data_IF_055427113493
#
_entry.id   IF_055427113493
#
_cell.length_a   1.000
_cell.length_b   1.000
_cell.length_c   1.000
_cell.angle_alpha   90.00
_cell.angle_beta   90.00
_cell.angle_gamma   90.00
#
_symmetry.space_group_name_H-M   'P 1'
#
loop_
_entity.id
_entity.type
_entity.pdbx_description
1 polymer ?
#
# COMPACT_ATOMS: atom_id res chain seq x y z
N UNK A 1 -12.01 8.42 36.56
CA UNK A 1 -11.90 8.85 35.23
C UNK A 1 -12.57 7.77 34.52
N UNK A 2 -14.21 7.92 34.08
CA UNK A 2 -14.32 6.43 33.28
C UNK A 2 -14.76 7.08 31.67
N UNK A 3 -13.53 6.44 31.50
CA UNK A 3 -12.91 6.17 29.55
C UNK A 3 -14.78 5.56 29.02
N UNK A 4 -15.63 6.28 28.46
CA UNK A 4 -16.76 6.30 27.68
C UNK A 4 -16.63 5.45 26.45
N UNK A 5 -16.30 4.65 26.25
CA UNK A 5 -16.03 4.07 24.95
C UNK A 5 -16.95 3.78 23.66
N UNK A 6 -16.66 4.80 22.52
CA UNK A 6 -18.12 4.67 21.68
C UNK A 6 -18.10 3.47 21.10
N UNK A 7 -19.50 3.41 20.61
CA UNK A 7 -19.65 1.62 19.70
C UNK A 7 -18.91 1.61 18.39
N UNK A 8 -18.73 3.38 17.74
CA UNK A 8 -17.66 3.17 16.55
C UNK A 8 -16.26 2.67 16.97
N UNK A 9 -15.81 3.20 18.05
CA UNK A 9 -14.64 2.43 18.88
C UNK A 9 -14.16 0.91 18.72
N UNK A 10 -15.69 0.27 19.35
CA UNK A 10 -15.66 -0.99 19.70
C UNK A 10 -15.54 -1.95 18.39
N UNK A 11 -16.50 -1.42 17.03
CA UNK A 11 -16.11 -1.77 15.99
C UNK A 11 -15.08 -1.30 15.64
N UNK A 12 -14.57 -1.08 15.37
CA UNK A 12 -12.95 -0.68 14.70
C UNK A 12 -11.89 -1.88 15.81
N UNK A 13 -11.81 -2.46 16.93
CA UNK A 13 -11.21 -2.55 17.51
C UNK A 13 -11.39 -4.14 17.62
N UNK A 14 -12.64 -4.20 17.00
CA UNK A 14 -13.26 -5.56 16.84
C UNK A 14 -12.40 -6.54 15.25
N UNK A 15 -12.89 -5.01 14.29
CA UNK A 15 -12.30 -5.67 13.05
C UNK A 15 -10.61 -5.84 12.79
N UNK A 16 -9.95 -4.76 13.85
CA UNK A 16 -8.44 -4.57 13.75
C UNK A 16 -7.95 -5.97 14.53
N UNK A 17 -8.57 -6.44 15.61
CA UNK A 17 -8.24 -7.48 16.48
C UNK A 17 -8.54 -8.51 15.69
N UNK A 18 -9.92 -9.07 14.77
CA UNK A 18 -10.09 -10.14 14.03
C UNK A 18 -9.14 -10.38 12.84
N UNK A 19 -8.56 -8.95 12.49
CA UNK A 19 -7.85 -9.36 11.27
C UNK A 19 -6.16 -9.28 11.22
N UNK A 20 -6.06 -9.34 12.76
CA UNK A 20 -4.48 -9.16 13.04
C UNK A 20 -4.54 -10.87 13.67
N UNK A 21 -5.71 -11.67 14.33
CA UNK A 21 -5.58 -12.55 14.81
C UNK A 21 -5.62 -13.53 13.33
N UNK A 22 -6.11 -13.50 12.32
CA UNK A 22 -6.27 -14.49 11.26
C UNK A 22 -4.32 -14.40 10.60
N UNK A 23 -4.18 -13.29 10.80
CA UNK A 23 -2.62 -13.10 10.29
C UNK A 23 -1.20 -13.53 11.39
N UNK A 24 -1.43 -13.18 12.80
CA UNK A 24 -0.78 -13.44 13.20
C UNK A 24 -0.59 -14.58 14.08
N UNK A 25 -1.68 -15.26 13.81
CA UNK A 25 -1.63 -16.66 14.03
C UNK A 25 -1.91 -18.17 13.17
N UNK A 26 -1.95 -17.10 12.04
CA UNK A 26 -1.81 -17.87 10.45
C UNK A 26 -0.73 -19.25 10.43
N UNK A 27 -0.76 -20.11 10.44
CA UNK A 27 0.12 -21.72 10.46
C UNK A 27 -0.75 -22.05 9.20
N UNK A 28 0.36 -22.86 8.36
CA UNK A 28 0.16 -23.55 7.00
C UNK A 28 -0.14 -23.21 6.04
N UNK A 29 -0.22 -21.69 5.64
CA UNK A 29 0.09 -20.99 4.37
C UNK A 29 0.62 -21.30 3.17
N UNK A 30 0.73 -20.74 2.50
CA UNK A 30 1.69 -21.38 1.45
C UNK A 30 3.49 -21.04 1.38
N UNK A 31 2.99 -19.68 2.14
CA UNK A 31 5.00 -19.29 2.48
C UNK A 31 5.02 -19.75 3.87
N UNK A 32 4.45 -20.57 4.57
CA UNK A 32 4.75 -20.70 6.22
C UNK A 32 5.83 -21.04 6.42
N UNK A 33 6.04 -22.07 5.28
CA UNK A 33 7.24 -22.97 6.15
C UNK A 33 8.56 -22.54 5.30
N UNK A 34 8.36 -21.62 4.49
CA UNK A 34 9.51 -20.94 3.80
C UNK A 34 10.06 -19.75 5.06
N UNK A 35 9.15 -18.91 5.86
CA UNK A 35 9.35 -17.96 6.46
C UNK A 35 9.72 -18.63 7.99
N UNK A 36 9.10 -19.52 8.33
CA UNK A 36 9.95 -20.72 9.45
C UNK A 36 11.37 -21.03 9.02
N UNK A 37 11.87 -21.57 7.89
CA UNK A 37 13.40 -21.90 7.18
C UNK A 37 14.28 -20.38 7.75
N UNK A 38 13.53 -19.37 7.50
CA UNK A 38 14.34 -17.99 6.84
C UNK A 38 14.42 -17.53 8.82
N UNK A 39 13.45 -17.54 9.53
CA UNK A 39 13.67 -17.70 11.23
C UNK A 39 14.90 -18.64 11.71
N UNK A 40 14.32 -19.26 11.18
CA UNK A 40 15.56 -20.50 11.99
C UNK A 40 16.53 -20.47 11.57
N UNK A 41 17.12 -19.99 10.67
CA UNK A 41 18.44 -19.61 9.47
C UNK A 41 18.61 -18.29 9.83
N UNK A 42 18.14 -17.16 10.70
CA UNK A 42 18.49 -15.74 10.77
C UNK A 42 18.85 -15.86 12.20
N UNK A 43 18.28 -16.79 12.87
CA UNK A 43 18.56 -17.17 14.69
C UNK A 43 20.08 -18.18 14.39
N UNK A 44 20.33 -18.69 13.49
CA UNK A 44 21.48 -18.90 13.54
C UNK A 44 22.67 -18.24 12.81
N UNK A 45 22.59 -17.26 12.08
CA UNK A 45 23.24 -16.32 11.73
C UNK A 45 23.63 -16.49 10.71
N UNK A 46 22.92 -17.19 9.84
CA UNK A 46 22.39 -16.49 8.45
C UNK A 46 21.39 -15.89 7.35
N UNK A 47 22.24 -14.77 7.55
CA UNK A 47 21.32 -14.31 6.29
C UNK A 47 21.22 -13.90 4.87
N UNK A 48 21.34 -14.69 4.51
CA UNK A 48 21.20 -15.02 2.89
C UNK A 48 19.80 -15.71 2.06
N UNK A 49 18.77 -15.99 3.02
CA UNK A 49 17.57 -16.37 2.46
C UNK A 49 16.73 -14.95 1.98
N UNK A 50 16.86 -13.61 2.87
CA UNK A 50 15.86 -12.69 2.38
C UNK A 50 16.89 -11.39 2.84
N UNK A 51 15.87 -10.42 2.68
CA UNK A 51 16.42 -8.77 3.05
C UNK A 51 16.87 -8.45 4.34
N UNK A 52 18.07 -8.41 4.90
CA UNK A 52 18.86 -8.46 5.55
C UNK A 52 18.16 -7.78 7.08
N UNK A 53 17.39 -6.50 7.24
CA UNK A 53 16.55 -6.24 8.27
C UNK A 53 15.13 -6.67 8.52
N UNK A 54 14.82 -7.54 7.59
CA UNK A 54 13.81 -8.68 8.02
C UNK A 54 14.42 -9.55 8.41
N UNK A 55 15.70 -10.29 8.30
CA UNK A 55 16.24 -11.05 8.83
C UNK A 55 17.02 -11.39 10.22
N UNK A 56 17.38 -10.01 10.09
CA UNK A 56 17.54 -9.11 11.90
C UNK A 56 16.55 -9.08 12.60
N UNK A 57 15.28 -8.84 12.51
CA UNK A 57 14.26 -8.74 13.11
C UNK A 57 13.87 -10.34 13.62
N UNK A 58 14.44 -11.33 12.69
CA UNK A 58 13.85 -13.04 12.83
C UNK A 58 14.94 -13.08 13.72
N UNK A 59 16.42 -12.30 13.72
CA UNK A 59 17.36 -13.34 14.34
C UNK A 59 17.39 -12.59 15.95
N UNK A 60 16.99 -11.18 16.14
CA UNK A 60 16.51 -10.83 17.45
C UNK A 60 15.80 -11.81 18.17
N UNK A 61 14.36 -11.80 17.58
CA UNK A 61 13.51 -12.47 18.30
C UNK A 61 13.70 -14.54 18.68
N UNK A 62 14.11 -14.79 18.01
CA UNK A 62 15.30 -15.95 18.26
C UNK A 62 16.21 -15.67 19.18
N UNK A 63 17.21 -15.16 19.05
CA UNK A 63 17.81 -14.95 20.04
C UNK A 63 17.22 -14.75 21.61
N UNK A 64 16.68 -13.99 21.76
CA UNK A 64 15.55 -13.49 22.99
C UNK A 64 14.36 -14.28 23.20
N UNK A 65 14.89 -15.92 22.80
CA UNK A 65 14.21 -17.16 23.01
C UNK A 65 12.58 -17.33 22.39
N UNK A 66 12.63 -16.28 21.73
CA UNK A 66 10.52 -16.48 21.23
C UNK A 66 10.98 -17.62 19.76
N UNK A 67 9.32 -17.97 19.42
CA UNK A 67 9.76 -18.58 18.68
C UNK A 67 9.12 -17.78 17.14
N UNK A 68 8.96 -18.45 15.74
CA UNK A 68 8.16 -17.65 15.12
C UNK A 68 7.09 -17.46 14.78
N UNK A 69 6.21 -17.86 15.68
CA UNK A 69 4.35 -18.02 15.65
C UNK A 69 4.56 -16.48 16.60
N UNK A 70 5.27 -16.75 17.71
CA UNK A 70 5.00 -14.81 18.83
C UNK A 70 5.53 -14.04 17.59
N UNK A 71 7.00 -14.25 17.08
CA UNK A 71 7.39 -13.35 15.80
C UNK A 71 6.13 -13.02 14.98
N UNK A 72 5.36 -13.55 14.19
CA UNK A 72 4.90 -13.77 13.39
C UNK A 72 3.65 -12.52 13.55
N UNK A 73 2.96 -13.03 15.16
CA UNK A 73 2.33 -11.97 16.00
C UNK A 73 2.65 -10.98 16.34
N UNK A 74 3.49 -10.27 16.46
CA UNK A 74 4.48 -8.79 16.86
C UNK A 74 4.30 -8.42 15.51
N UNK A 75 5.28 -9.11 15.13
CA UNK A 75 5.37 -8.49 13.40
C UNK A 75 4.48 -7.72 12.54
N UNK A 76 3.33 -8.53 12.69
CA UNK A 76 1.59 -8.28 11.84
C UNK A 76 1.35 -7.24 12.94
N UNK A 77 0.87 -7.42 13.91
CA UNK A 77 0.41 -6.64 14.84
C UNK A 77 1.38 -5.12 14.75
N UNK A 78 2.58 -5.14 14.30
CA UNK A 78 3.21 -3.52 14.40
C UNK A 78 2.75 -3.12 12.63
N UNK A 79 2.55 -3.94 12.01
CA UNK A 79 2.19 -3.53 10.60
C UNK A 79 0.23 -3.51 10.57
N UNK A 80 -0.05 -3.76 11.33
CA UNK A 80 -1.38 -3.17 11.49
C UNK A 80 -1.87 -2.35 12.37
N UNK A 81 -1.01 -1.71 13.26
CA UNK A 81 -1.11 -0.53 13.98
C UNK A 81 -0.85 0.65 13.21
N UNK A 82 0.61 0.29 12.40
CA UNK A 82 0.76 1.77 11.13
C UNK A 82 -0.06 1.19 9.64
N UNK A 83 -0.90 0.67 9.34
CA UNK A 83 -1.86 0.66 8.74
C UNK A 83 -3.64 1.32 9.05
N UNK A 84 -3.53 0.68 10.71
CA UNK A 84 -4.70 1.46 10.88
C UNK A 84 -4.38 3.02 11.53
N UNK A 85 -3.19 3.62 11.87
CA UNK A 85 -2.51 4.60 12.12
C UNK A 85 -3.41 5.49 10.81
N UNK A 86 -2.92 5.29 9.32
CA UNK A 86 -3.29 5.53 7.93
C UNK A 86 -4.66 5.93 7.68
N UNK A 87 -5.44 4.43 8.21
CA UNK A 87 -6.88 4.63 8.01
C UNK A 87 -8.06 5.55 8.84
N UNK A 88 -6.90 5.65 10.19
CA UNK A 88 -7.83 6.77 11.23
C UNK A 88 -7.50 8.56 10.63
N UNK A 89 -6.51 8.55 10.21
CA UNK A 89 -6.29 9.73 9.45
C UNK A 89 -6.80 9.53 8.39
N UNK A 90 -7.46 8.91 7.61
CA UNK A 90 -7.65 9.07 6.19
C UNK A 90 -9.56 9.05 5.68
N UNK A 91 -9.91 8.27 6.64
CA UNK A 91 -11.63 8.17 6.82
C UNK A 91 -12.20 8.38 7.54
N UNK A 92 -13.27 9.03 7.90
CA UNK A 92 -14.64 8.76 9.06
C UNK A 92 -14.77 7.33 9.75
N UNK A 93 -14.76 6.60 8.25
CA UNK A 93 -15.09 4.70 8.72
C UNK A 93 -14.34 3.88 8.65
N UNK A 94 -13.15 4.21 9.74
CA UNK A 94 -11.85 3.21 9.65
C UNK A 94 -12.54 1.92 9.75
N UNK A 95 -13.38 1.09 10.88
CA UNK A 95 -14.06 0.31 10.06
C UNK A 95 -14.11 -0.43 9.47
N UNK A 96 -15.31 0.04 8.46
CA UNK A 96 -15.21 -0.38 7.17
C UNK A 96 -14.19 -0.20 6.13
N UNK A 97 -13.49 0.79 5.99
CA UNK A 97 -11.92 0.67 5.32
C UNK A 97 -11.13 -0.83 5.59
N UNK A 98 -11.00 -1.34 6.86
CA UNK A 98 -10.49 -2.19 7.51
C UNK A 98 -11.20 -3.49 7.22
N UNK A 99 -12.60 -3.17 6.85
CA UNK A 99 -13.54 -4.61 6.49
C UNK A 99 -12.97 -4.86 5.15
N UNK A 100 -13.20 -3.76 4.23
CA UNK A 100 -12.90 -4.02 2.94
C UNK A 100 -11.68 -4.13 2.52
N UNK A 101 -10.57 -3.92 3.42
CA UNK A 101 -9.15 -4.66 3.30
C UNK A 101 -9.42 -5.81 3.43
N UNK A 102 -9.94 -6.31 4.71
CA UNK A 102 -10.68 -7.91 4.68
C UNK A 102 -10.78 -8.90 3.53
N UNK A 103 -11.94 -8.56 3.12
CA UNK A 103 -12.18 -8.99 1.99
C UNK A 103 -11.61 -9.14 0.41
N UNK A 104 -10.49 -7.97 0.65
CA UNK A 104 -9.71 -7.58 -0.65
C UNK A 104 -8.63 -6.69 -0.30
N UNK A 105 -7.28 -6.95 -0.03
CA UNK A 105 -6.51 -7.99 -0.25
C UNK A 105 -6.47 -8.56 0.36
N UNK A 106 -6.18 -8.44 1.82
CA UNK A 106 -5.55 -9.10 3.09
C UNK A 106 -5.30 -10.70 2.73
N UNK A 107 -5.97 -11.63 2.23
CA UNK A 107 -5.42 -12.71 1.93
C UNK A 107 -4.00 -12.93 1.56
N UNK A 108 -3.86 -12.26 0.53
CA UNK A 108 -2.63 -12.14 -0.08
C UNK A 108 -1.20 -11.73 1.13
N UNK A 109 -1.12 -10.63 1.72
CA UNK A 109 -1.19 -10.01 2.71
C UNK A 109 -0.57 -10.60 3.80
N UNK A 110 -1.86 -11.57 4.62
CA UNK A 110 -1.52 -12.59 5.19
C UNK A 110 -0.59 -13.91 5.10
N UNK A 111 -0.50 -14.19 3.85
CA UNK A 111 0.19 -15.28 3.66
C UNK A 111 1.77 -14.62 3.20
N UNK A 112 2.06 -13.36 2.45
CA UNK A 112 3.20 -12.42 2.15
C UNK A 112 3.58 -11.49 3.13
N UNK A 113 3.80 -11.66 4.12
CA UNK A 113 4.27 -10.96 5.43
C UNK A 113 5.05 -10.09 5.53
N UNK A 114 6.59 -10.30 4.70
CA UNK A 114 7.40 -9.20 4.24
C UNK A 114 6.35 -7.52 3.43
N UNK A 115 5.43 -8.30 2.76
CA UNK A 115 5.22 -6.99 1.86
C UNK A 115 3.64 -6.85 2.38
N UNK A 116 3.41 -7.34 3.59
CA UNK A 116 2.57 -6.51 4.48
C UNK A 116 3.10 -5.14 5.43
N UNK A 117 4.59 -5.58 5.67
CA UNK A 117 4.91 -4.48 6.74
C UNK A 117 5.26 -3.61 5.60
N UNK A 118 6.09 -3.65 4.50
CA UNK A 118 6.06 -3.07 2.91
C UNK A 118 4.53 -1.52 3.30
N UNK A 119 3.58 -2.57 2.91
CA UNK A 119 2.57 -2.11 2.79
C UNK A 119 2.22 -0.85 3.84
N UNK A 120 2.23 -1.13 5.14
CA UNK A 120 1.83 -0.56 6.83
C UNK A 120 3.04 0.53 6.37
N UNK A 121 4.53 0.71 6.47
CA UNK A 121 5.25 1.57 6.24
C UNK A 121 5.12 2.46 5.38
N UNK A 122 4.76 1.96 3.72
CA UNK A 122 4.39 2.70 2.96
C UNK A 122 3.26 3.79 3.13
N UNK A 123 1.98 2.99 3.48
CA UNK A 123 0.96 3.96 4.04
C UNK A 123 1.48 4.36 5.05
N UNK A 124 1.61 4.49 6.02
CA UNK A 124 2.29 5.70 7.47
C UNK A 124 3.22 6.39 6.82
N UNK A 125 3.66 6.50 5.62
CA UNK A 125 4.93 7.32 5.12
C UNK A 125 4.47 8.62 4.16
N UNK A 126 3.05 7.95 4.10
CA UNK A 126 2.40 8.77 3.06
C UNK A 126 1.92 10.31 3.53
N UNK A 127 1.48 10.20 4.89
CA UNK A 127 1.51 11.83 5.72
C UNK A 127 3.02 12.53 5.79
N UNK A 128 3.41 12.21 5.23
CA UNK A 128 5.08 13.34 5.09
C UNK A 128 5.18 13.37 4.10
N UNK A 129 4.35 13.24 2.68
CA UNK A 129 4.15 13.59 1.07
C UNK A 129 2.83 14.73 1.02
N UNK A 130 2.06 15.20 2.10
CA UNK A 130 1.27 16.12 2.45
C UNK A 130 1.81 17.47 2.28
N UNK A 131 2.83 17.70 3.45
CA UNK A 131 4.08 18.87 3.25
C UNK A 131 5.05 18.64 2.24
N UNK A 132 5.16 19.84 1.29
CA UNK A 132 5.83 20.30 0.72
C UNK A 132 6.92 20.32 0.49
N UNK A 133 7.42 20.09 1.89
CA UNK A 133 9.24 20.19 2.16
C UNK A 133 9.92 18.90 2.10
N UNK A 134 11.48 19.77 1.92
CA UNK A 134 12.70 19.09 1.89
C UNK A 134 12.63 17.97 3.38
N UNK A 135 12.20 18.44 4.33
CA UNK A 135 12.53 17.31 5.83
C UNK A 135 11.13 16.15 5.45
N UNK A 136 10.14 16.87 4.62
CA UNK A 136 9.36 15.32 4.78
C UNK A 136 9.26 14.60 3.68
N UNK A 137 10.13 14.82 2.51
CA UNK A 137 10.61 14.45 1.21
C UNK A 137 11.12 12.98 1.93
N UNK A 138 12.41 13.94 2.78
CA UNK A 138 13.77 12.96 3.01
C UNK A 138 12.70 12.10 4.38
N UNK A 139 12.13 12.32 5.03
CA UNK A 139 11.35 11.33 6.05
C UNK A 139 10.13 10.45 5.32
N UNK A 140 10.16 10.81 3.78
CA UNK A 140 9.16 9.70 3.34
C UNK A 140 9.94 8.68 2.88
N UNK A 141 11.52 9.45 2.16
CA UNK A 141 12.22 8.18 1.68
C UNK A 141 12.99 7.40 2.37
N UNK A 142 13.34 8.17 4.22
CA UNK A 142 13.90 7.00 5.02
C UNK A 142 12.90 5.92 5.52
N UNK A 143 11.29 6.36 5.60
CA UNK A 143 10.70 5.03 6.06
C UNK A 143 10.35 4.20 4.65
N UNK A 144 10.52 4.62 3.32
CA UNK A 144 10.53 3.88 2.28
C UNK A 144 11.57 3.02 2.07
N UNK A 145 12.98 3.31 2.57
CA UNK A 145 14.13 2.91 2.89
C UNK A 145 14.49 1.73 3.60
N UNK A 146 13.76 1.97 5.20
CA UNK A 146 12.92 1.20 6.15
C UNK A 146 12.49 0.13 5.38
N UNK A 147 11.33 0.12 4.94
CA UNK A 147 10.27 -0.56 4.08
C UNK A 147 11.22 -1.56 3.29
N UNK A 148 11.95 -1.34 2.64
CA UNK A 148 13.22 -1.96 1.63
C UNK A 148 14.10 -2.88 1.92
N UNK A 149 14.48 -2.31 3.58
CA UNK A 149 14.86 -3.68 4.51
C UNK A 149 14.22 -4.40 4.44
N UNK A 150 12.50 -4.28 4.06
CA UNK A 150 11.86 -5.75 4.87
C UNK A 150 11.96 -6.49 3.54
N UNK A 151 11.68 -5.95 2.38
CA UNK A 151 11.66 -6.24 0.92
C UNK A 151 12.17 -5.86 0.20
N UNK A 152 13.11 -5.52 -0.82
CA UNK A 152 13.69 -4.60 -1.72
C UNK A 152 12.54 -3.85 -2.48
N UNK A 153 11.83 -4.42 -3.23
CA UNK A 153 10.81 -4.27 -3.99
C UNK A 153 10.22 -2.65 -3.71
N UNK A 154 10.14 -2.21 -2.21
CA UNK A 154 9.47 -0.95 -1.68
C UNK A 154 10.35 0.19 -2.07
N UNK A 155 10.98 -0.21 -2.72
CA UNK A 155 11.67 1.36 -3.48
C UNK A 155 11.31 1.79 -4.54
N UNK A 156 10.61 1.13 -5.10
CA UNK A 156 9.03 1.24 -6.05
C UNK A 156 8.82 2.43 -5.64
N UNK A 157 8.12 2.50 -4.39
CA UNK A 157 7.43 3.49 -3.99
C UNK A 157 7.95 5.19 -3.40
N UNK A 158 9.44 5.15 -3.99
CA UNK A 158 10.16 5.92 -4.34
C UNK A 158 9.09 6.86 -5.20
N UNK A 159 8.14 6.22 -6.59
CA UNK A 159 7.65 7.20 -6.86
C UNK A 159 6.78 8.07 -6.95
N UNK A 160 6.34 8.09 -5.54
CA UNK A 160 5.17 8.81 -5.44
C UNK A 160 5.95 10.42 -4.42
N UNK A 161 7.21 10.46 -4.63
CA UNK A 161 7.76 11.62 -4.45
C UNK A 161 7.64 12.82 -5.66
N UNK A 162 7.08 11.88 -7.04
CA UNK A 162 6.56 12.89 -8.04
C UNK A 162 5.16 13.85 -7.26
N UNK A 163 4.49 13.57 -6.38
CA UNK A 163 3.40 14.28 -6.20
C UNK A 163 4.16 15.56 -5.79
N UNK A 164 5.34 16.27 -5.24
CA UNK A 164 5.74 17.42 -5.27
C UNK A 164 5.94 18.23 -6.60
N UNK A 165 5.83 17.35 -7.78
CA UNK A 165 5.49 17.99 -9.12
C UNK A 165 4.40 18.90 -8.90
N UNK A 166 4.28 20.22 -9.18
CA UNK A 166 2.91 21.58 -8.95
C UNK A 166 2.42 20.83 -9.60
N UNK A 167 2.54 21.04 -11.49
CA UNK A 167 1.56 20.59 -11.94
C UNK A 167 0.56 19.29 -12.18
N UNK A 168 -0.44 19.15 -11.98
CA UNK A 168 -1.38 17.45 -12.13
C UNK A 168 -0.61 16.90 -13.76
N UNK A 169 -1.05 17.92 -14.53
CA UNK A 169 -0.81 17.66 -16.02
C UNK A 169 0.59 16.74 -16.02
N UNK A 170 1.77 17.10 -15.74
CA UNK A 170 2.81 16.81 -15.96
C UNK A 170 3.07 15.97 -14.72
N UNK A 171 2.15 15.59 -13.96
CA UNK A 171 2.46 13.72 -13.33
C UNK A 171 1.77 13.26 -13.67
N UNK A 172 0.50 13.49 -14.00
CA UNK A 172 -0.16 12.27 -15.23
C UNK A 172 0.59 11.60 -16.09
N UNK A 173 1.12 13.16 -17.30
CA UNK A 173 2.08 12.81 -18.37
C UNK A 173 3.17 11.72 -17.95
N UNK A 174 4.38 12.00 -16.71
CA UNK A 174 5.33 11.33 -16.36
C UNK A 174 4.52 10.41 -15.81
N UNK A 175 3.52 9.47 -15.06
CA UNK A 175 3.41 8.52 -15.32
C UNK A 175 2.99 7.30 -15.81
N UNK A 176 1.77 8.63 -17.45
CA UNK A 176 1.44 7.73 -18.30
C UNK A 176 2.94 7.38 -19.39
N UNK A 177 3.37 7.89 -19.57
CA UNK A 177 4.65 8.21 -20.21
C UNK A 177 5.81 7.01 -20.10
N UNK A 178 6.15 7.50 -18.50
CA UNK A 178 7.18 6.51 -17.46
C UNK A 178 6.90 4.98 -18.07
N UNK A 179 5.24 4.72 -17.32
CA UNK A 179 4.49 3.62 -17.73
C UNK A 179 4.96 2.59 -19.16
N UNK A 180 4.61 3.40 -19.94
CA UNK A 180 4.59 2.84 -21.13
C UNK A 180 5.75 2.70 -21.71
N UNK A 181 6.87 3.36 -21.51
CA UNK A 181 8.69 3.51 -21.56
C UNK A 181 8.72 2.13 -20.58
N UNK A 182 8.34 2.34 -19.48
CA UNK A 182 8.98 1.04 -18.70
C UNK A 182 8.38 -0.22 -19.47
N UNK A 183 7.23 -0.35 -19.48
CA UNK A 183 7.06 -1.57 -20.74
C UNK A 183 7.89 -2.38 -21.82
N UNK A 184 7.61 -0.68 -22.67
CA UNK A 184 8.93 -1.56 -23.87
C UNK A 184 10.01 -1.66 -23.52
N UNK A 185 10.89 -1.06 -22.81
CA UNK A 185 12.13 -1.01 -22.57
C UNK A 185 12.55 -2.12 -21.57
N UNK A 186 11.34 -2.90 -20.66
CA UNK A 186 11.42 -3.88 -20.02
C UNK A 186 11.63 -5.16 -20.95
N UNK A 187 10.68 -4.90 -21.79
CA UNK A 187 10.79 -6.58 -23.05
C UNK A 187 11.84 -5.94 -24.06
N UNK A 188 12.72 -4.74 -24.13
CA UNK A 188 13.61 -5.10 -24.81
C UNK A 188 15.29 -5.23 -24.38
N UNK A 189 14.71 -4.28 -23.39
CA UNK A 189 16.52 -3.79 -22.99
C UNK A 189 16.56 -3.77 -21.40
N UNK A 190 15.19 -3.93 -20.64
CA UNK A 190 15.68 -3.85 -19.03
C UNK A 190 16.19 -5.57 -18.37
N UNK A 191 15.29 -6.49 -19.33
CA UNK A 191 15.93 -7.58 -18.66
C UNK A 191 16.91 -8.32 -18.80
N UNK A 192 17.69 -7.50 -20.27
CA UNK A 192 19.11 -8.10 -20.28
C UNK A 192 20.42 -7.60 -18.92
N UNK A 193 19.67 -5.74 -18.58
CA UNK A 193 20.56 -5.02 -18.12
C UNK A 193 20.43 -5.87 -16.63
N UNK A 194 19.07 -6.04 -15.82
CA UNK A 194 18.37 -6.25 -14.46
C UNK A 194 19.95 -7.59 -14.71
N UNK A 195 19.77 -8.63 -15.71
CA UNK A 195 20.64 -9.84 -15.56
C UNK A 195 21.95 -9.66 -15.21
N UNK A 196 22.17 -8.68 -15.82
CA UNK A 196 23.66 -8.55 -15.22
C UNK A 196 24.21 -7.90 -13.73
N UNK A 197 22.75 -7.45 -13.08
CA UNK A 197 23.30 -6.79 -11.96
C UNK A 197 22.66 -7.38 -10.29
N UNK A 198 22.13 -8.89 -10.68
CA UNK A 198 21.42 -9.97 -10.58
C UNK A 198 21.82 -11.24 -10.66
N UNK A 199 22.09 -12.09 -9.13
CA UNK A 199 22.80 -12.81 -9.31
C UNK A 199 22.13 -14.29 -9.97
N UNK A 200 22.74 -15.43 -10.49
CA UNK A 200 21.97 -16.02 -11.25
C UNK A 200 20.56 -16.99 -10.84
N UNK A 201 20.43 -16.50 -9.53
CA UNK A 201 19.18 -17.21 -9.10
C UNK A 201 17.94 -16.37 -9.48
N UNK A 202 18.15 -14.60 -9.45
CA UNK A 202 17.31 -14.06 -10.28
C UNK A 202 16.68 -14.26 -11.70
N UNK A 203 17.99 -14.57 -12.40
CA UNK A 203 17.79 -14.58 -13.70
C UNK A 203 16.86 -15.78 -14.30
N UNK A 204 16.92 -16.52 -13.76
CA UNK A 204 15.90 -17.56 -14.30
C UNK A 204 14.02 -17.12 -14.00
N UNK A 205 14.13 -16.08 -13.18
CA UNK A 205 12.93 -15.62 -12.75
C UNK A 205 12.25 -14.72 -13.22
N UNK A 206 13.37 -13.70 -14.30
CA UNK A 206 12.95 -13.11 -15.22
C UNK A 206 12.81 -13.59 -16.33
N UNK A 207 13.74 -14.64 -16.69
CA UNK A 207 13.60 -15.44 -18.23
C UNK A 207 12.15 -16.07 -18.36
N UNK A 208 11.93 -16.70 -17.51
CA UNK A 208 10.86 -17.56 -17.61
C UNK A 208 9.13 -17.42 -16.85
N UNK A 209 9.28 -16.39 -16.10
CA UNK A 209 8.11 -15.54 -15.49
C UNK A 209 7.45 -14.73 -16.51
N UNK A 210 7.47 -14.44 -17.45
CA UNK A 210 6.95 -13.52 -18.28
C UNK A 210 5.39 -13.46 -18.05
N UNK A 211 4.48 -12.86 -17.58
CA UNK A 211 3.21 -12.58 -16.83
C UNK A 211 2.23 -13.20 -18.41
N UNK A 212 1.42 -14.07 -18.59
CA UNK A 212 1.25 -13.92 -20.16
C UNK A 212 0.26 -12.68 -20.44
N UNK A 213 0.19 -12.37 -21.29
CA UNK A 213 -0.74 -11.22 -22.30
C UNK A 213 -1.72 -11.01 -21.77
N UNK A 214 -2.88 -12.24 -21.29
CA UNK A 214 -4.05 -12.37 -21.10
C UNK A 214 -4.12 -11.69 -19.69
N UNK A 215 -3.48 -12.40 -18.70
CA UNK A 215 -3.14 -12.15 -17.66
C UNK A 215 -3.20 -10.64 -17.19
N UNK A 216 -1.75 -9.85 -18.17
CA UNK A 216 -1.91 -8.79 -17.81
C UNK A 216 -2.91 -7.51 -18.48
N UNK A 217 -3.61 -8.28 -19.55
CA UNK A 217 -4.89 -7.13 -19.64
C UNK A 217 -5.94 -7.70 -18.32
N UNK A 218 -5.96 -8.56 -18.51
CA UNK A 218 -7.18 -8.67 -17.11
C UNK A 218 -6.90 -8.24 -16.31
N UNK A 219 -5.58 -7.50 -15.23
CA UNK A 219 -5.20 -6.94 -14.12
C UNK A 219 -5.00 -5.45 -14.59
N UNK A 220 -4.57 -5.18 -15.69
CA UNK A 220 -4.43 -3.81 -16.16
C UNK A 220 -6.11 -3.07 -16.25
N UNK A 221 -7.11 -4.21 -16.81
CA UNK A 221 -8.59 -3.46 -16.93
C UNK A 221 -9.06 -3.56 -15.40
N UNK A 222 -8.85 -4.48 -14.48
CA UNK A 222 -9.22 -4.61 -13.33
C UNK A 222 -8.88 -3.63 -12.46
N UNK A 223 -7.53 -3.34 -12.14
CA UNK A 223 -6.71 -2.35 -11.78
C UNK A 223 -7.00 -0.90 -12.55
N UNK A 224 -7.07 -0.29 -13.65
CA UNK A 224 -7.58 0.74 -14.65
C UNK A 224 -9.35 0.87 -14.17
N UNK A 225 -9.96 0.37 -14.21
CA UNK A 225 -11.40 0.48 -13.57
C UNK A 225 -11.36 0.76 -12.14
N UNK A 226 -10.55 0.18 -11.09
CA UNK A 226 -10.43 1.06 -9.57
C UNK A 226 -9.87 2.71 -9.63
N UNK A 227 -9.13 3.01 -10.79
CA UNK A 227 -8.16 4.35 -10.40
C UNK A 227 -9.07 4.72 -11.44
N UNK A 228 -9.68 4.51 -12.48
CA UNK A 228 -10.93 5.68 -12.88
C UNK A 228 -11.92 5.80 -12.02
N UNK A 229 -12.54 4.91 -11.02
CA UNK A 229 -13.55 4.81 -10.16
C UNK A 229 -12.88 5.83 -9.05
N UNK A 230 -11.36 5.65 -8.78
CA UNK A 230 -10.83 6.62 -7.38
C UNK A 230 -10.82 8.18 -8.06
N UNK A 231 -10.19 8.19 -8.95
CA UNK A 231 -10.59 9.76 -9.80
C UNK A 231 -12.23 10.36 -9.93
N UNK A 232 -13.17 9.69 -10.31
CA UNK A 232 -14.05 9.60 -10.31
C UNK A 232 -15.00 10.28 -9.23
N UNK A 233 -14.66 9.31 -8.20
CA UNK A 233 -15.45 9.69 -7.00
C UNK A 233 -14.67 10.97 -6.31
N UNK A 234 -13.32 11.29 -6.44
CA UNK A 234 -12.41 12.31 -5.94
C UNK A 234 -12.97 13.33 -7.00
N UNK A 235 -13.25 14.01 -8.06
CA UNK A 235 -14.08 14.78 -8.35
C UNK A 235 -15.35 15.16 -8.81
N UNK A 236 -16.17 13.93 -7.96
CA UNK A 236 -17.55 13.97 -7.19
C UNK A 236 -17.42 14.77 -5.68
N UNK A 237 -16.64 14.09 -5.14
CA UNK A 237 -16.35 15.18 -3.91
C UNK A 237 -16.34 16.31 -4.05
N UNK A 238 -15.38 16.75 -4.72
CA UNK A 238 -14.57 18.30 -4.77
C UNK A 238 -15.78 18.88 -5.44
N UNK A 239 -16.40 18.36 -6.75
CA UNK A 239 -17.52 19.29 -6.82
C UNK A 239 -18.80 19.81 -5.85
N UNK A 240 -18.95 18.28 -4.84
CA UNK A 240 -19.88 18.26 -4.29
C UNK A 240 -19.54 19.65 -2.69
N UNK A 241 -18.17 19.20 -2.46
CA UNK A 241 -18.05 20.10 -1.32
C UNK A 241 -17.85 21.68 -2.33
N UNK A 242 -17.44 22.28 -3.27
CA UNK A 242 -17.77 23.46 -3.79
C UNK A 242 -18.87 24.15 -4.12
N UNK A 243 -20.03 23.34 -4.18
CA UNK A 243 -21.24 23.44 -4.05
C UNK A 243 -22.37 23.67 -2.95
N UNK A 244 -21.72 22.69 -1.46
CA UNK A 244 -21.76 23.01 -0.21
C UNK A 244 -21.42 24.36 0.64
N UNK A 245 -20.20 24.58 0.19
CA UNK A 245 -19.51 25.54 1.39
C UNK A 245 -19.72 26.91 0.17
N UNK A 246 -20.61 27.15 -1.27
CA UNK A 246 -20.10 28.35 -1.55
C UNK A 246 -19.11 28.88 -2.25
N UNK A 247 -18.36 27.59 -1.82
CA UNK A 247 -16.55 28.56 -2.55
C UNK A 247 -16.81 28.14 -3.68
N UNK A 248 -15.71 29.02 -4.31
CA UNK A 248 -15.74 29.05 -5.92
C UNK A 248 -14.90 27.87 -6.18
N UNK A 249 -14.58 27.10 -7.04
CA UNK A 249 -14.19 26.03 -7.41
C UNK A 249 -12.59 26.08 -7.78
N UNK A 250 -12.37 27.10 -7.60
CA UNK A 250 -10.71 27.39 -7.36
C UNK A 250 -10.13 27.38 -6.06
N UNK A 251 -11.04 26.83 -4.80
CA UNK A 251 -10.39 27.16 -3.60
C UNK A 251 -10.62 25.77 -3.03
N UNK A 252 -10.64 24.81 -3.92
CA UNK A 252 -10.29 23.06 -3.69
C UNK A 252 -9.05 22.67 -2.85
N UNK A 253 -9.24 22.25 -1.90
CA UNK A 253 -8.01 22.02 -0.70
C UNK A 253 -7.30 21.48 -1.41
N UNK A 254 -5.92 21.60 -1.17
CA UNK A 254 -4.56 21.25 -1.73
C UNK A 254 -4.46 19.61 -1.35
N UNK A 255 -5.45 19.35 -0.34
CA UNK A 255 -5.82 17.78 0.07
C UNK A 255 -6.01 17.08 -1.17
N UNK A 256 -7.37 17.56 -1.71
CA UNK A 256 -8.01 17.08 -2.85
C UNK A 256 -6.94 16.65 -4.40
N UNK A 257 -6.54 17.85 -4.53
CA UNK A 257 -5.05 17.81 -5.43
C UNK A 257 -4.25 16.82 -5.30
N UNK A 258 -3.65 16.43 -3.80
CA UNK A 258 -2.63 15.72 -3.25
C UNK A 258 -2.90 14.11 -3.96
N UNK A 259 -3.96 13.79 -3.34
CA UNK A 259 -4.76 12.66 -3.07
C UNK A 259 -5.25 12.25 -5.00
N UNK A 260 -5.39 13.24 -5.72
CA UNK A 260 -5.45 13.27 -7.35
C UNK A 260 -4.32 12.58 -7.56
N UNK A 261 -3.16 13.28 -7.23
CA UNK A 261 -1.50 12.67 -7.57
C UNK A 261 -1.55 11.48 -6.98
N UNK A 262 -1.71 11.08 -5.91
CA UNK A 262 -1.31 10.01 -5.55
C UNK A 262 -1.77 8.99 -6.51
N UNK A 263 -3.30 9.17 -6.90
CA UNK A 263 -3.91 8.32 -7.50
C UNK A 263 -3.49 7.71 -8.95
N UNK A 264 -2.82 9.37 -9.50
CA UNK A 264 -2.41 8.96 -11.17
C UNK A 264 -0.88 8.26 -11.15
N UNK A 265 0.12 8.60 -9.83
CA UNK A 265 1.09 8.00 -9.86
C UNK A 265 1.10 6.38 -9.30
N UNK A 266 -0.10 5.96 -9.07
CA UNK A 266 0.15 4.33 -8.64
C UNK A 266 -0.46 3.91 -9.88
N UNK A 267 -0.97 4.46 -10.94
CA UNK A 267 -1.03 4.32 -12.16
C UNK A 267 0.24 2.78 -12.77
N UNK A 268 1.37 3.76 -12.44
CA UNK A 268 3.00 3.28 -12.40
C UNK A 268 3.02 2.31 -12.26
N UNK A 269 2.46 1.83 -11.04
CA UNK A 269 2.69 0.52 -9.96
C UNK A 269 1.72 -0.75 -10.95
N UNK A 270 1.50 -0.52 -11.97
CA UNK A 270 0.52 -1.43 -12.49
C UNK A 270 1.46 -2.37 -13.49
N UNK A 271 2.04 -1.18 -14.19
CA UNK A 271 3.21 -2.08 -15.27
C UNK A 271 4.07 -2.74 -15.08
N UNK A 272 4.35 -2.70 -14.25
CA UNK A 272 5.15 -4.16 -13.02
C UNK A 272 4.84 -5.07 -13.44
N UNK A 273 2.93 -5.89 -13.29
CA UNK A 273 2.62 -7.15 -13.71
C UNK A 273 3.28 -7.31 -14.87
N UNK A 274 3.81 -7.15 -16.21
CA UNK A 274 4.40 -7.20 -17.34
C UNK A 274 6.17 -8.10 -17.05
N UNK A 275 6.34 -7.79 -15.96
CA UNK A 275 7.64 -8.36 -15.48
C UNK A 275 7.14 -9.91 -14.78
N UNK A 276 6.28 -9.53 -13.60
CA UNK A 276 6.17 -11.07 -12.70
C UNK A 276 4.62 -10.55 -12.50
N UNK A 277 3.37 -11.85 -12.78
CA UNK A 277 2.13 -11.75 -11.59
C UNK A 277 2.06 -11.33 -10.28
N UNK A 278 3.69 -11.81 -9.67
CA UNK A 278 3.51 -11.59 -8.21
C UNK A 278 3.87 -9.88 -8.07
N UNK A 279 4.29 -9.15 -8.88
CA UNK A 279 4.41 -7.06 -8.67
C UNK A 279 2.77 -6.83 -9.06
N UNK A 280 1.77 -7.51 -8.85
CA UNK A 280 0.17 -6.95 -8.66
C UNK A 280 0.13 -6.41 -7.13
N UNK A 281 0.67 -6.50 -6.39
CA UNK A 281 1.01 -6.75 -4.91
C UNK A 281 1.17 -4.77 -4.55
N UNK A 282 2.47 -4.73 -5.71
CA UNK A 282 2.65 -3.30 -5.88
C UNK A 282 1.34 -2.08 -5.77
N UNK A 283 0.94 -2.23 -6.59
CA UNK A 283 -0.80 -1.55 -6.80
C UNK A 283 -1.93 -2.14 -5.79
N UNK A 284 -1.71 -3.54 -4.89
CA UNK A 284 -2.55 -3.73 -4.03
C UNK A 284 -2.43 -2.86 -2.65
N UNK A 285 -0.99 -2.97 -2.28
CA UNK A 285 -0.52 -2.21 -1.40
C UNK A 285 -1.14 -0.46 -1.66
N UNK A 286 -2.13 -0.25 -2.42
CA UNK A 286 -2.41 1.40 -2.85
C UNK A 286 -4.07 1.26 -2.76
N UNK A 287 -4.33 -0.36 -2.36
CA UNK A 287 -6.29 0.00 -2.07
C UNK A 287 -6.86 0.50 -1.22
N UNK A 288 -5.67 0.16 -0.30
CA UNK A 288 -6.91 0.98 1.28
C UNK A 288 -6.88 2.74 0.89
N UNK A 289 -6.29 2.65 0.03
CA UNK A 289 -6.29 4.69 -0.45
C UNK A 289 -7.50 5.32 -0.60
N UNK A 290 -7.66 3.94 -1.82
CA UNK A 290 -9.21 3.71 -3.08
C UNK A 290 -10.14 3.73 -1.62
N UNK A 291 -10.20 2.76 -0.81
CA UNK A 291 -11.32 2.77 0.14
C UNK A 291 -11.69 3.21 1.28
N UNK A 292 -10.56 4.11 1.69
CA UNK A 292 -10.39 5.64 2.41
C UNK A 292 -11.29 6.61 1.22
N UNK A 293 -10.65 6.43 0.48
CA UNK A 293 -11.14 7.87 -0.32
C UNK A 293 -12.74 7.94 -1.19
N UNK A 294 -13.12 6.46 -1.40
CA UNK A 294 -14.76 5.88 -1.22
C UNK A 294 -15.49 6.16 -0.19
N UNK A 295 -14.91 5.84 0.95
CA UNK A 295 -15.77 5.96 2.01
C UNK A 295 -16.37 7.48 2.28
N UNK A 296 -15.42 8.35 2.42
CA UNK A 296 -15.20 9.56 2.15
C UNK A 296 -16.80 10.30 1.43
N UNK A 297 -16.88 10.21 0.54
CA UNK A 297 -17.97 10.56 -0.54
C UNK A 297 -19.22 9.98 -0.27
N UNK A 298 -19.47 9.35 0.61
CA UNK A 298 -20.56 8.60 1.45
C UNK A 298 -20.99 9.56 2.46
N UNK A 299 -20.21 10.36 3.09
CA UNK A 299 -20.18 11.39 3.88
C UNK A 299 -20.96 12.43 3.92
N UNK A 300 -20.97 13.18 2.84
CA UNK A 300 -21.46 14.23 2.27
C UNK A 300 -22.88 14.42 1.50
N UNK A 301 -23.22 13.21 1.37
CA UNK A 301 -24.48 12.70 0.96
C UNK A 301 -25.94 12.28 2.37
N UNK A 302 -25.09 11.93 3.25
CA UNK A 302 -25.61 11.48 4.67
C UNK A 302 -26.03 12.99 4.89
N UNK A 303 -25.06 14.06 5.26
CA UNK A 303 -25.41 15.40 5.69
C UNK A 303 -26.27 16.14 5.24
N UNK A 304 -26.40 16.38 3.79
CA UNK A 304 -27.45 16.81 3.21
C UNK A 304 -28.44 16.18 2.80
N UNK A 305 -29.04 15.34 3.44
CA UNK A 305 -29.82 14.53 4.09
C UNK A 305 -30.45 14.89 5.25
N UNK A 306 -29.43 15.33 5.91
CA UNK A 306 -30.09 15.31 7.38
C UNK A 306 -30.27 16.83 7.28
N UNK A 307 -29.43 17.59 6.76
CA UNK A 307 -30.35 18.90 6.14
C UNK A 307 -31.74 19.29 5.61
N UNK A 308 -31.73 18.31 5.39
CA UNK A 308 -33.16 18.12 4.17
C UNK A 308 -34.24 18.13 5.16
N UNK A 309 -34.02 17.05 6.25
CA UNK A 309 -34.98 17.01 7.00
C UNK A 309 -35.43 17.88 8.32
N UNK A 310 -34.58 19.03 8.38
CA UNK A 310 -34.21 20.41 9.48
C UNK A 310 -35.22 21.27 9.01
N UNK A 311 -35.44 20.83 7.60
CA UNK A 311 -36.41 22.05 6.74
C UNK A 311 -37.80 21.61 6.50
#
# INVERSE_FOLDING_TARGET
MSIKISRKQIRYALVFLFIWILVGFNTGNADSTQYVAMFNAATNGNFYYAEKGFLLLCMLFGKAGFDYQVFLAMYSFVAFVLISSFVKENTRYPALALTLYGIFPFLFDAVQIRNLMVEALFLFSIKFLKEKTLKNAIMYTLFILLAATQHTIAIIYLVFLLVYVKEKRKVALISIVGSLSFVVLYRTYLGTIISLFTSNRHNYAFADAATSLSTVIKYFLYFGVLVLIGIFVSRREKHYRATLMKQTVNGVSQEDEFWEKIMLISICLITFIIVDGNYTRLFRNCLIIYYCRILNVNTYRTYREDRKSVV
#
